data_IF_008847408074
#
_entry.id   IF_008847408074
#
_cell.length_a   1.000
_cell.length_b   1.000
_cell.length_c   1.000
_cell.angle_alpha   90.00
_cell.angle_beta   90.00
_cell.angle_gamma   90.00
#
_symmetry.space_group_name_H-M   'P 1'
#
loop_
_entity.id
_entity.type
_entity.pdbx_description
1 polymer ?
#
# COMPACT_ATOMS: atom_id res chain seq x y z
N UNK A 1 -10.04 -5.58 -19.03
CA UNK A 1 -11.20 -6.42 -19.48
C UNK A 1 -12.62 -5.99 -19.49
N UNK A 2 -12.43 -4.82 -18.19
CA UNK A 2 -14.11 -4.11 -18.11
C UNK A 2 -14.61 -2.97 -19.10
N UNK A 3 -12.83 -2.46 -19.54
CA UNK A 3 -13.18 -1.49 -20.55
C UNK A 3 -12.08 -1.57 -21.93
N UNK A 4 -12.56 -1.30 -22.72
CA UNK A 4 -11.80 -1.39 -24.27
C UNK A 4 -10.59 -0.30 -24.61
N UNK A 5 -9.51 -1.20 -24.16
CA UNK A 5 -7.88 -0.60 -24.59
C UNK A 5 -7.50 -0.97 -26.05
N UNK A 6 -6.74 -0.28 -26.75
CA UNK A 6 -6.54 -0.47 -28.19
C UNK A 6 -4.91 -1.22 -27.82
N UNK A 7 -5.39 -2.35 -28.40
CA UNK A 7 -4.33 -3.20 -28.33
C UNK A 7 -2.95 -2.78 -29.22
N UNK A 8 -3.49 -2.11 -29.79
CA UNK A 8 -1.60 -1.34 -30.79
C UNK A 8 -0.98 -0.47 -29.65
N UNK A 9 -1.72 0.17 -29.00
CA UNK A 9 -1.24 0.69 -27.92
C UNK A 9 0.00 -0.16 -27.51
N UNK A 10 -0.77 -1.00 -26.43
CA UNK A 10 -0.29 -2.20 -25.42
C UNK A 10 0.95 -2.43 -25.99
N UNK A 11 1.00 -2.99 -27.49
CA UNK A 11 2.14 -3.71 -28.25
C UNK A 11 3.08 -2.57 -28.18
N UNK A 12 2.69 -1.31 -28.85
CA UNK A 12 3.94 -0.61 -29.18
C UNK A 12 4.34 -0.04 -27.64
N UNK A 13 3.22 0.12 -26.42
CA UNK A 13 4.27 0.44 -25.27
C UNK A 13 5.15 -1.02 -24.56
N UNK A 14 4.86 -2.11 -25.10
CA UNK A 14 5.25 -3.64 -25.02
C UNK A 14 6.87 -3.95 -25.26
N UNK A 15 6.66 -3.07 -27.05
CA UNK A 15 8.07 -2.97 -27.99
C UNK A 15 9.07 -1.87 -27.45
N UNK A 16 8.16 -0.67 -26.80
CA UNK A 16 9.09 0.12 -26.36
C UNK A 16 9.68 -0.16 -25.20
N UNK A 17 9.11 -0.89 -23.87
CA UNK A 17 9.65 -1.11 -22.56
C UNK A 17 10.77 -2.04 -22.82
N UNK A 18 11.00 -3.63 -24.05
CA UNK A 18 11.74 -4.14 -24.34
C UNK A 18 13.00 -3.34 -24.43
N UNK A 19 12.85 -2.21 -25.60
CA UNK A 19 13.63 -1.50 -25.70
C UNK A 19 15.01 -0.76 -24.80
N UNK A 20 14.12 -0.89 -23.94
CA UNK A 20 15.00 -0.41 -22.64
C UNK A 20 15.54 -1.59 -22.08
N UNK A 21 15.64 -2.91 -22.19
CA UNK A 21 15.99 -3.41 -22.05
C UNK A 21 17.92 -3.73 -22.10
N UNK A 22 18.83 -3.91 -21.23
CA UNK A 22 20.03 -4.16 -21.75
C UNK A 22 20.82 -5.85 -21.83
N UNK A 23 21.83 -5.55 -22.51
CA UNK A 23 22.34 -6.88 -23.17
C UNK A 23 22.30 -8.22 -21.89
N UNK A 24 22.54 -7.40 -20.36
CA UNK A 24 22.24 -8.17 -19.67
C UNK A 24 20.94 -8.55 -18.62
N UNK A 25 19.60 -8.46 -19.58
CA UNK A 25 18.76 -8.57 -19.20
C UNK A 25 17.80 -7.81 -18.14
N UNK A 26 18.52 -6.57 -17.34
CA UNK A 26 18.48 -5.71 -16.70
C UNK A 26 17.69 -4.28 -17.21
N UNK A 27 16.47 -3.78 -16.96
CA UNK A 27 16.30 -2.82 -17.43
C UNK A 27 16.81 -0.90 -17.00
N UNK A 28 16.88 -0.46 -17.85
CA UNK A 28 17.39 0.69 -17.40
C UNK A 28 16.54 1.96 -16.96
N UNK A 29 16.66 2.67 -16.39
CA UNK A 29 15.65 3.80 -15.71
C UNK A 29 16.38 5.32 -16.54
N UNK A 30 15.31 5.24 -17.20
CA UNK A 30 15.43 6.60 -18.64
C UNK A 30 14.66 7.92 -17.67
N UNK A 31 14.18 7.93 -16.38
CA UNK A 31 13.52 9.26 -15.98
C UNK A 31 14.08 9.57 -14.28
N UNK A 32 13.09 10.40 -13.75
CA UNK A 32 13.24 10.82 -12.35
C UNK A 32 12.17 10.14 -11.97
N UNK A 33 12.41 9.21 -10.45
CA UNK A 33 11.39 8.53 -9.46
C UNK A 33 10.86 10.04 -8.77
N UNK A 34 9.41 9.72 -8.25
CA UNK A 34 8.96 11.09 -8.12
C UNK A 34 8.94 10.44 -6.77
N UNK A 35 9.57 9.61 -5.94
CA UNK A 35 9.04 8.88 -4.52
C UNK A 35 10.10 8.77 -3.53
N UNK A 36 11.23 9.58 -2.73
CA UNK A 36 11.44 9.29 -2.29
C UNK A 36 11.90 8.04 -1.36
N UNK A 37 11.00 7.48 -1.23
CA UNK A 37 10.90 6.33 -0.75
C UNK A 37 11.41 5.08 -1.48
N UNK A 38 11.39 5.24 -2.69
CA UNK A 38 12.03 4.70 -4.15
C UNK A 38 13.43 5.01 -4.33
N UNK A 39 14.01 5.76 -3.93
CA UNK A 39 15.34 6.13 -3.98
C UNK A 39 16.33 5.10 -2.89
N UNK A 40 16.07 4.12 -3.01
CA UNK A 40 16.98 3.09 -2.01
C UNK A 40 18.35 2.95 -2.77
N UNK A 41 19.38 4.16 -2.56
CA UNK A 41 20.14 4.73 -2.78
C UNK A 41 21.01 3.42 -4.69
N UNK A 42 22.00 2.34 -4.05
CA UNK A 42 22.51 1.67 -5.01
C UNK A 42 21.26 0.03 -5.72
N UNK A 43 20.03 0.19 -4.43
CA UNK A 43 19.25 -1.03 -5.27
C UNK A 43 18.17 -0.66 -5.76
N UNK A 44 17.93 1.01 -6.41
CA UNK A 44 17.03 1.61 -7.08
C UNK A 44 16.51 0.99 -8.41
N UNK A 45 17.98 0.31 -9.16
CA UNK A 45 17.35 -0.30 -10.13
C UNK A 45 16.72 -1.74 -9.96
N UNK A 46 17.19 -2.25 -8.95
CA UNK A 46 15.91 -4.18 -8.60
C UNK A 46 14.95 -3.18 -8.77
N UNK A 47 14.35 -2.36 -7.92
CA UNK A 47 13.41 -2.07 -7.81
C UNK A 47 12.64 -1.38 -9.28
N UNK A 48 12.59 -1.26 -10.00
CA UNK A 48 12.13 -0.74 -10.92
C UNK A 48 12.16 -1.73 -11.86
N UNK A 49 13.10 -2.61 -12.15
CA UNK A 49 12.92 -4.25 -12.99
C UNK A 49 12.06 -5.29 -12.20
N UNK A 50 12.00 -4.92 -11.27
CA UNK A 50 10.48 -6.22 -10.25
C UNK A 50 9.46 -5.52 -10.72
N UNK A 51 9.28 -4.26 -10.49
CA UNK A 51 7.81 -3.11 -11.03
C UNK A 51 7.66 -4.05 -12.79
N UNK A 52 8.98 -3.52 -12.89
CA UNK A 52 8.61 -4.06 -14.70
C UNK A 52 8.19 -4.96 -14.89
N UNK A 53 8.57 -6.28 -14.60
CA UNK A 53 8.76 -7.56 -14.80
C UNK A 53 7.51 -8.58 -13.89
N UNK A 54 7.14 -7.75 -12.70
CA UNK A 54 6.13 -7.94 -12.01
C UNK A 54 4.75 -7.73 -13.42
N UNK A 55 4.58 -6.33 -14.13
CA UNK A 55 3.41 -5.41 -15.03
C UNK A 55 3.68 -6.54 -15.83
N UNK A 56 4.53 -7.15 -16.93
CA UNK A 56 4.29 -8.37 -17.54
C UNK A 56 3.76 -9.54 -17.17
N UNK A 57 4.06 -9.87 -16.09
CA UNK A 57 3.67 -11.06 -15.42
C UNK A 57 1.77 -10.63 -15.12
N UNK A 58 0.94 -9.27 -14.45
CA UNK A 58 -0.05 -9.00 -14.59
C UNK A 58 -0.70 -8.66 -16.03
N UNK A 59 0.37 -8.11 -16.87
CA UNK A 59 -0.78 -8.55 -18.06
C UNK A 59 -1.03 -9.68 -19.13
N UNK A 60 -0.52 -10.59 -18.20
CA UNK A 60 -0.82 -12.00 -18.71
C UNK A 60 0.34 -12.46 -19.44
N UNK A 61 1.27 -12.03 -19.63
CA UNK A 61 2.48 -12.39 -20.38
C UNK A 61 3.45 -13.43 -19.70
N UNK A 62 4.05 -14.50 -20.17
CA UNK A 62 4.78 -15.55 -19.43
C UNK A 62 6.43 -15.67 -20.15
N UNK A 63 6.85 -16.82 -19.97
CA UNK A 63 8.35 -17.22 -20.41
C UNK A 63 8.26 -16.82 -21.78
N UNK A 64 7.40 -17.39 -22.66
CA UNK A 64 7.35 -17.06 -24.21
C UNK A 64 8.07 -15.63 -24.77
N UNK A 65 7.87 -15.27 -23.32
CA UNK A 65 8.10 -12.92 -24.06
C UNK A 65 9.39 -13.22 -23.77
N UNK A 66 10.60 -12.57 -24.43
CA UNK A 66 11.73 -12.64 -24.45
C UNK A 66 12.25 -11.65 -23.16
N UNK A 67 11.89 -11.07 -22.85
CA UNK A 67 12.16 -8.98 -22.10
C UNK A 67 11.56 -9.75 -20.97
N UNK A 68 10.42 -10.47 -20.74
CA UNK A 68 10.02 -10.97 -19.31
C UNK A 68 11.35 -11.94 -18.54
N UNK A 69 11.46 -12.60 -19.47
CA UNK A 69 12.60 -14.28 -19.37
C UNK A 69 14.07 -13.40 -18.85
N UNK A 70 14.17 -12.46 -19.84
CA UNK A 70 15.81 -11.75 -19.56
C UNK A 70 15.56 -11.45 -17.97
N UNK A 71 14.19 -10.54 -18.24
CA UNK A 71 14.46 -9.78 -16.97
C UNK A 71 14.10 -10.53 -15.37
N UNK A 72 13.46 -11.55 -16.02
CA UNK A 72 13.27 -12.56 -14.28
C UNK A 72 14.67 -12.84 -14.07
N UNK A 73 15.83 -13.44 -15.21
CA UNK A 73 17.10 -13.58 -14.98
C UNK A 73 18.15 -12.65 -13.81
N UNK A 74 17.93 -11.45 -14.75
CA UNK A 74 18.95 -10.41 -14.22
C UNK A 74 18.12 -9.64 -12.57
N UNK A 75 16.62 -10.58 -12.08
CA UNK A 75 16.09 -10.52 -10.45
C UNK A 75 17.09 -11.29 -9.54
N UNK A 76 16.86 -12.76 -10.63
CA UNK A 76 17.35 -13.99 -9.51
C UNK A 76 18.94 -13.88 -9.45
N UNK A 77 19.57 -12.98 -10.32
CA UNK A 77 20.82 -12.85 -10.21
C UNK A 77 20.86 -11.76 -9.13
N UNK A 78 20.62 -10.26 -8.92
CA UNK A 78 20.39 -9.23 -8.15
C UNK A 78 19.94 -9.79 -6.50
N UNK A 79 18.93 -10.86 -6.66
CA UNK A 79 19.01 -11.81 -5.13
C UNK A 79 20.22 -12.48 -4.84
N UNK A 80 20.14 -13.25 -5.50
CA UNK A 80 21.88 -13.68 -5.68
C UNK A 80 23.04 -13.04 -5.10
N UNK A 81 22.59 -11.79 -5.86
CA UNK A 81 24.07 -10.77 -5.10
C UNK A 81 24.19 -10.08 -3.68
N UNK A 82 22.83 -10.42 -2.94
CA UNK A 82 22.51 -9.86 -1.87
C UNK A 82 21.50 -8.79 -1.69
N UNK A 83 20.59 -8.84 -1.65
CA UNK A 83 19.33 -8.14 -1.88
C UNK A 83 19.10 -7.29 -0.21
N UNK A 84 19.51 -6.09 0.10
CA UNK A 84 19.25 -5.89 1.63
C UNK A 84 18.17 -5.31 2.19
N UNK A 85 17.50 -4.29 1.33
CA UNK A 85 16.57 -3.38 1.58
C UNK A 85 14.89 -4.07 1.75
N UNK A 86 14.49 -4.22 2.71
CA UNK A 86 13.06 -5.12 3.08
C UNK A 86 12.03 -4.66 2.35
N UNK A 87 12.03 -3.69 1.79
CA UNK A 87 10.97 -3.36 0.95
C UNK A 87 11.20 -3.61 -0.40
N UNK A 88 12.60 -3.55 -1.25
CA UNK A 88 12.76 -4.77 -2.49
C UNK A 88 12.44 -5.89 -2.20
N UNK A 89 12.94 -6.36 -1.33
CA UNK A 89 12.66 -8.00 -0.88
C UNK A 89 11.17 -8.03 -0.96
N UNK A 90 10.65 -7.62 -0.39
CA UNK A 90 8.85 -8.06 -0.36
C UNK A 90 8.54 -7.55 -1.71
N UNK A 91 8.59 -6.53 -2.84
CA UNK A 91 8.27 -6.60 -4.12
C UNK A 91 8.62 -7.98 -4.84
N UNK A 92 10.04 -7.98 -5.05
CA UNK A 92 11.05 -9.52 -5.12
C UNK A 92 9.94 -10.88 -5.05
N UNK A 93 9.72 -11.13 -3.32
CA UNK A 93 9.26 -11.71 -3.05
C UNK A 93 7.54 -12.02 -3.99
N UNK A 94 7.12 -10.98 -4.34
CA UNK A 94 5.84 -10.68 -5.00
C UNK A 94 6.11 -11.71 -6.36
N UNK A 95 6.85 -10.51 -6.86
CA UNK A 95 7.14 -10.85 -8.66
C UNK A 95 7.76 -12.83 -8.65
N UNK A 96 8.56 -13.20 -7.29
CA UNK A 96 8.64 -14.36 -7.54
C UNK A 96 7.56 -15.60 -7.33
N UNK A 97 6.63 -14.83 -6.70
CA UNK A 97 5.47 -15.72 -6.61
C UNK A 97 4.57 -15.76 -7.74
N UNK A 98 4.33 -14.43 -8.51
CA UNK A 98 4.22 -14.64 -9.34
C UNK A 98 4.92 -15.40 -10.82
N UNK A 99 6.15 -15.62 -11.00
CA UNK A 99 6.97 -16.57 -11.60
C UNK A 99 6.97 -17.83 -11.34
N UNK A 100 6.58 -18.43 -10.25
CA UNK A 100 6.48 -19.89 -9.79
C UNK A 100 7.42 -20.27 -8.68
N UNK A 101 8.50 -19.10 -7.92
CA UNK A 101 9.58 -19.25 -7.69
C UNK A 101 9.61 -19.60 -6.78
N UNK A 102 8.89 -20.92 -5.77
CA UNK A 102 8.14 -20.84 -4.55
C UNK A 102 9.30 -21.35 -3.10
N UNK A 103 10.89 -22.21 -3.90
CA UNK A 103 11.94 -21.42 -2.93
C UNK A 103 12.65 -20.66 -2.68
N UNK A 104 12.45 -19.30 -3.52
CA UNK A 104 13.01 -18.37 -3.51
C UNK A 104 12.28 -17.41 -2.80
N UNK A 105 10.97 -17.48 -2.86
CA UNK A 105 9.81 -16.82 -2.47
C UNK A 105 9.66 -17.07 -0.65
N UNK A 106 9.67 -18.39 -0.39
CA UNK A 106 9.81 -18.99 0.69
C UNK A 106 11.05 -18.75 1.33
N UNK A 107 12.21 -18.56 0.97
CA UNK A 107 13.51 -17.75 1.53
C UNK A 107 13.43 -15.91 1.98
N UNK A 108 13.01 -15.61 1.16
CA UNK A 108 12.58 -13.82 1.25
C UNK A 108 11.35 -13.53 2.17
N UNK A 109 10.54 -14.49 2.33
CA UNK A 109 9.09 -14.53 3.46
C UNK A 109 9.80 -14.94 4.95
N UNK A 110 10.69 -15.87 5.31
CA UNK A 110 11.44 -15.97 6.21
C UNK A 110 12.24 -15.16 6.59
N UNK A 111 12.87 -14.43 5.59
CA UNK A 111 13.56 -12.93 6.15
C UNK A 111 13.21 -12.22 6.07
N UNK A 112 12.05 -11.66 5.65
CA UNK A 112 10.71 -10.44 5.82
C UNK A 112 10.14 -10.99 7.10
N UNK A 113 10.07 -11.99 7.74
CA UNK A 113 9.30 -12.50 8.88
C UNK A 113 10.11 -12.42 9.93
N UNK A 114 11.90 -12.49 10.01
CA UNK A 114 12.60 -11.65 11.13
C UNK A 114 12.51 -9.74 11.56
N UNK A 115 11.70 -9.41 10.60
CA UNK A 115 11.87 -7.78 10.45
C UNK A 115 10.42 -7.79 10.58
N UNK A 116 9.47 -8.42 10.86
CA UNK A 116 7.68 -8.73 11.31
C UNK A 116 7.63 -7.89 12.32
N UNK A 117 6.54 -7.29 13.06
CA UNK A 117 5.98 -6.89 14.18
C UNK A 117 5.24 -7.64 14.09
N UNK A 118 4.69 -8.34 15.37
CA UNK A 118 3.78 -9.22 15.39
C UNK A 118 3.33 -9.04 16.45
N UNK A 119 1.59 -8.56 16.31
CA UNK A 119 0.85 -7.98 17.51
C UNK A 119 -0.57 -8.63 17.94
N UNK A 120 -1.39 -9.58 18.68
CA UNK A 120 -2.28 -9.43 18.63
C UNK A 120 -2.82 -10.44 17.13
N UNK A 121 -1.88 -11.68 17.28
CA UNK A 121 -1.98 -11.76 15.73
C UNK A 121 -1.95 -11.49 14.55
N UNK A 122 -1.82 -10.05 14.54
CA UNK A 122 -1.61 -8.96 13.42
C UNK A 122 -0.06 -8.98 12.74
N UNK A 123 0.46 -9.38 11.23
CA UNK A 123 2.14 -9.29 11.33
C UNK A 123 1.56 -8.04 10.44
N UNK A 124 2.41 -7.50 10.72
CA UNK A 124 3.09 -6.12 9.66
C UNK A 124 4.52 -5.81 9.55
N UNK A 125 4.59 -4.62 8.90
CA UNK A 125 6.15 -4.48 8.56
C UNK A 125 6.59 -2.94 8.84
N UNK A 126 7.26 -2.12 9.76
CA UNK A 126 7.12 -1.11 10.04
C UNK A 126 8.56 -1.00 9.41
N UNK A 127 9.31 0.54 9.16
CA UNK A 127 10.69 0.91 8.71
C UNK A 127 11.71 1.05 9.59
N UNK A 128 12.74 0.59 9.62
CA UNK A 128 13.54 0.58 10.77
C UNK A 128 14.16 2.18 11.09
N UNK A 129 13.58 3.13 10.58
CA UNK A 129 13.50 4.41 11.08
C UNK A 129 12.60 5.02 11.64
N UNK A 130 12.69 4.62 12.99
CA UNK A 130 11.39 4.78 14.15
C UNK A 130 12.74 6.41 14.79
N UNK A 131 12.81 7.33 14.41
CA UNK A 131 13.53 8.29 15.17
C UNK A 131 12.64 8.45 16.47
N UNK A 132 13.39 7.51 18.08
CA UNK A 132 13.30 8.00 18.75
C UNK A 132 13.14 9.59 19.27
N UNK A 133 11.90 10.05 18.59
CA UNK A 133 11.20 11.49 18.97
C UNK A 133 10.27 11.53 19.56
N UNK A 134 10.07 12.26 20.47
CA UNK A 134 9.04 12.57 21.47
C UNK A 134 7.74 12.51 21.00
N UNK A 135 6.62 12.04 21.68
CA UNK A 135 5.44 12.39 21.30
C UNK A 135 5.29 13.36 20.57
N UNK A 136 5.34 12.35 18.97
CA UNK A 136 4.13 13.20 17.91
C UNK A 136 2.84 13.59 18.73
N UNK A 137 1.87 14.84 18.48
CA UNK A 137 0.56 14.71 19.48
C UNK A 137 -0.66 13.89 18.56
N UNK A 138 -0.96 13.07 19.40
CA UNK A 138 -2.10 11.79 19.10
C UNK A 138 -2.66 11.97 18.01
N UNK A 139 -2.62 13.65 17.23
CA UNK A 139 -3.76 13.98 16.55
C UNK A 139 -2.87 14.07 15.23
N UNK A 140 -1.70 14.21 14.61
CA UNK A 140 -0.84 14.02 13.52
C UNK A 140 -0.84 12.78 12.59
N UNK A 141 -1.69 12.33 11.92
CA UNK A 141 -1.88 10.97 11.27
C UNK A 141 0.50 10.86 10.85
N UNK A 142 0.79 10.54 11.67
CA UNK A 142 2.19 9.66 10.96
C UNK A 142 1.90 9.13 9.32
N UNK A 143 2.62 9.35 8.50
CA UNK A 143 2.51 8.65 6.87
C UNK A 143 3.36 7.64 6.78
N UNK A 144 2.68 6.44 7.01
CA UNK A 144 3.50 5.81 6.52
C UNK A 144 2.94 4.77 5.28
N UNK A 145 3.12 5.13 4.91
CA UNK A 145 2.91 4.74 2.71
C UNK A 145 3.77 4.16 2.69
N UNK A 146 5.01 3.90 3.10
CA UNK A 146 5.92 2.81 2.46
C UNK A 146 5.26 1.32 3.22
N UNK A 147 5.63 1.78 4.46
CA UNK A 147 5.14 0.55 5.17
C UNK A 147 3.77 -0.02 4.92
N UNK A 148 2.82 0.34 4.98
CA UNK A 148 1.68 0.07 4.12
C UNK A 148 1.94 -0.67 2.91
N UNK A 149 2.11 -0.01 2.09
CA UNK A 149 2.62 -0.82 0.72
C UNK A 149 3.42 -1.52 0.92
N UNK A 150 4.69 -1.88 1.63
CA UNK A 150 5.38 -2.89 1.97
C UNK A 150 5.06 -4.23 2.13
N UNK A 151 3.85 -4.11 3.63
CA UNK A 151 3.13 -5.22 3.76
C UNK A 151 1.77 -5.95 2.86
N UNK A 152 1.17 -4.48 2.28
CA UNK A 152 0.85 -5.29 0.85
C UNK A 152 1.26 -5.90 -0.27
N UNK A 153 2.31 -6.07 -0.45
CA UNK A 153 3.53 -6.65 -1.02
C UNK A 153 3.90 -8.06 -0.57
N UNK A 154 4.02 -8.58 0.72
CA UNK A 154 4.07 -9.28 1.57
C UNK A 154 2.70 -10.16 0.98
N UNK A 155 1.70 -9.68 1.55
CA UNK A 155 0.12 -10.27 1.58
C UNK A 155 0.79 -10.76 0.00
N UNK A 156 0.39 -9.78 -0.65
CA UNK A 156 0.38 -10.40 -2.46
C UNK A 156 1.15 -11.70 -2.62
N UNK A 157 2.59 -11.43 -1.79
CA UNK A 157 4.00 -13.10 -2.38
C UNK A 157 3.08 -14.19 -2.09
N UNK A 158 1.99 -13.59 -0.09
CA UNK A 158 2.00 -15.13 0.16
C UNK A 158 0.63 -15.40 -1.10
N UNK A 159 -0.18 -14.84 -1.34
CA UNK A 159 -1.38 -15.16 -2.27
C UNK A 159 -1.45 -15.54 -3.59
N UNK A 160 -0.11 -15.24 -3.89
CA UNK A 160 0.16 -15.25 -4.95
C UNK A 160 1.27 -17.07 -5.33
N UNK A 161 1.29 -17.57 -4.07
CA UNK A 161 1.90 -18.63 -4.35
C UNK A 161 1.15 -19.84 -4.74
N UNK A 162 1.32 -21.15 -5.35
CA UNK A 162 0.78 -22.37 -5.34
C UNK A 162 -0.27 -22.78 -4.36
N UNK A 163 0.68 -22.43 -3.58
CA UNK A 163 -0.45 -23.44 -1.73
C UNK A 163 -0.38 -22.02 -0.50
N UNK A 164 -1.19 -20.75 -0.50
CA UNK A 164 -1.21 -19.60 0.11
C UNK A 164 -1.56 -20.06 1.48
N UNK A 165 -0.95 -19.53 2.30
CA UNK A 165 -1.09 -19.70 3.36
C UNK A 165 -2.30 -18.11 3.83
N UNK A 166 -3.13 -18.30 4.33
CA UNK A 166 -4.52 -18.09 4.47
C UNK A 166 -4.18 -16.97 6.30
N UNK A 167 -3.58 -17.84 6.64
CA UNK A 167 -3.18 -17.40 8.04
C UNK A 167 -2.27 -16.55 8.44
N UNK A 168 -1.16 -16.89 7.45
CA UNK A 168 0.36 -15.73 7.79
C UNK A 168 -0.67 -14.67 6.75
N UNK A 169 -1.27 -14.17 6.29
CA UNK A 169 -1.76 -12.60 5.50
C UNK A 169 -2.53 -11.77 6.87
N UNK A 170 -1.14 -10.77 6.97
CA UNK A 170 -1.82 -9.71 7.23
C UNK A 170 -3.14 -8.45 6.86
N UNK A 171 -4.19 -9.35 6.52
CA UNK A 171 -4.92 -8.71 5.82
C UNK A 171 -5.83 -7.94 7.02
N UNK A 172 -6.15 -8.40 7.67
CA UNK A 172 -6.80 -7.29 9.20
C UNK A 172 -6.01 -6.24 9.93
N UNK A 173 -4.82 -6.22 9.66
CA UNK A 173 -3.72 -5.19 9.36
C UNK A 173 -4.12 -3.99 8.13
N UNK A 174 -4.32 -4.91 7.01
CA UNK A 174 -4.13 -3.89 5.77
C UNK A 174 -5.28 -3.21 5.89
N UNK A 175 -6.72 -3.59 6.40
CA UNK A 175 -7.71 -3.42 6.08
C UNK A 175 -8.30 -1.93 7.31
N UNK A 176 -7.29 -2.18 8.63
CA UNK A 176 -7.37 -1.60 9.35
C UNK A 176 -6.82 -0.11 9.21
N UNK A 177 -5.48 0.10 7.80
CA UNK A 177 -4.85 1.19 7.48
C UNK A 177 -5.43 2.20 6.85
N UNK A 178 -6.75 2.04 5.97
CA UNK A 178 -7.92 2.44 5.19
C UNK A 178 -8.32 3.54 6.03
N UNK A 179 -8.07 4.46 5.64
CA UNK A 179 -8.70 5.94 5.77
C UNK A 179 -9.97 6.02 5.68
N UNK A 180 -10.93 7.25 6.29
CA UNK A 180 -11.99 7.12 6.02
C UNK A 180 -12.73 7.01 5.43
N UNK A 181 -11.71 7.23 3.70
CA UNK A 181 -12.74 7.16 2.72
C UNK A 181 -12.69 6.29 1.68
N UNK A 182 -12.07 5.65 2.73
CA UNK A 182 -11.60 3.86 2.21
C UNK A 182 -10.22 4.11 1.41
N UNK A 183 -9.35 5.04 1.36
CA UNK A 183 -7.51 5.29 0.75
C UNK A 183 -7.15 5.20 1.34
N UNK A 184 -5.46 4.88 0.66
CA UNK A 184 -4.29 5.06 1.85
C UNK A 184 -3.99 6.67 1.77
N UNK A 185 -2.79 6.55 2.23
CA UNK A 185 -1.78 7.47 2.11
C UNK A 185 -1.21 8.21 1.20
N UNK A 186 -1.08 7.37 0.25
CA UNK A 186 -0.53 7.09 -0.99
C UNK A 186 -0.74 6.85 -1.96
N UNK A 187 -1.11 7.52 -3.36
CA UNK A 187 -1.89 6.97 -4.65
C UNK A 187 -1.18 5.53 -5.08
N UNK A 188 -0.22 5.62 -4.97
CA UNK A 188 0.71 3.81 -4.42
C UNK A 188 0.13 3.06 -3.96
N UNK A 189 0.30 3.02 -2.85
CA UNK A 189 -0.04 2.57 -1.47
C UNK A 189 -1.33 1.91 -2.01
N UNK A 190 -2.47 2.59 -2.22
CA UNK A 190 -3.72 2.81 -2.48
C UNK A 190 -4.19 1.66 -3.58
N UNK A 191 -3.65 1.96 -4.67
CA UNK A 191 -3.52 1.06 -5.55
C UNK A 191 -2.70 -0.23 -5.36
N UNK A 192 -1.99 -0.63 -4.48
CA UNK A 192 -1.14 -1.70 -4.32
C UNK A 192 -2.18 -2.27 -3.30
N UNK A 193 -2.67 -2.13 -2.28
CA UNK A 193 -3.72 -2.09 -1.36
C UNK A 193 -4.76 -2.85 -1.68
N UNK A 194 -5.71 -2.19 -2.99
CA UNK A 194 -6.80 -2.85 -3.96
C UNK A 194 -6.37 -3.53 -4.68
N UNK A 195 -5.33 -3.94 -4.96
CA UNK A 195 -5.19 -5.59 -5.78
C UNK A 195 -4.50 -6.38 -4.66
N UNK A 196 -4.18 -6.37 -3.25
CA UNK A 196 -4.03 -7.28 -2.68
C UNK A 196 -5.12 -7.76 -1.89
N UNK A 197 -6.13 -6.58 -1.36
CA UNK A 197 -7.03 -6.73 -0.63
C UNK A 197 -8.44 -7.48 -1.60
N UNK A 198 -8.23 -7.17 -3.02
CA UNK A 198 -9.10 -7.34 -3.75
C UNK A 198 -8.78 -9.43 -4.17
N UNK A 199 -7.64 -9.51 -4.76
CA UNK A 199 -7.21 -10.78 -5.18
C UNK A 199 -7.49 -11.57 -3.33
N UNK A 200 -6.87 -11.23 -2.44
CA UNK A 200 -7.42 -12.17 -0.78
C UNK A 200 -8.98 -12.37 -0.83
N UNK A 201 -9.36 -10.95 -0.90
CA UNK A 201 -11.05 -11.27 -0.90
C UNK A 201 -11.76 -12.59 -1.96
N UNK A 202 -11.00 -12.36 -3.35
CA UNK A 202 -11.38 -13.67 -4.52
C UNK A 202 -10.80 -15.12 -3.89
N UNK A 203 -9.80 -15.48 -2.57
CA UNK A 203 -9.82 -16.25 -2.54
C UNK A 203 -10.34 -16.70 -1.13
N UNK A 204 -10.98 -16.26 -0.38
CA UNK A 204 -11.68 -16.17 1.08
C UNK A 204 -13.07 -16.03 0.82
N UNK A 205 -13.53 -15.79 -0.39
CA UNK A 205 -15.17 -15.55 -1.00
C UNK A 205 -15.56 -16.38 -0.28
N UNK A 206 -16.51 -16.46 0.66
CA UNK A 206 -17.81 -17.26 0.70
C UNK A 206 -19.32 -16.39 1.14
N UNK A 207 -20.45 -17.45 0.61
CA UNK A 207 -21.86 -16.80 0.79
C UNK A 207 -22.47 -16.58 2.02
N UNK A 208 -21.40 -16.67 3.53
CA UNK A 208 -21.86 -16.88 4.55
C UNK A 208 -22.36 -16.07 4.87
N UNK A 209 -23.43 -16.10 5.93
CA UNK A 209 -24.26 -15.02 6.82
C UNK A 209 -23.58 -14.69 8.24
N UNK A 210 -22.96 -13.06 8.27
CA UNK A 210 -22.64 -12.66 9.67
C UNK A 210 -23.68 -11.86 10.46
N UNK A 211 -24.16 -12.23 11.93
CA UNK A 211 -24.55 -11.09 12.77
C UNK A 211 -24.02 -10.89 13.60
N UNK A 212 -23.62 -9.37 13.75
CA UNK A 212 -22.87 -8.78 14.37
C UNK A 212 -24.00 -7.77 15.51
N UNK A 213 -23.91 -8.04 16.99
CA UNK A 213 -24.00 -7.53 17.38
C UNK A 213 -23.49 -6.59 18.41
N UNK A 214 -24.05 -5.15 18.63
CA UNK A 214 -23.21 -4.33 19.21
C UNK A 214 -23.81 -3.74 20.34
N UNK A 215 -23.35 -4.08 21.55
CA UNK A 215 -23.84 -3.66 22.96
C UNK A 215 -23.25 -2.19 23.44
N UNK A 216 -24.07 -1.50 23.56
CA UNK A 216 -23.89 -0.15 24.59
C UNK A 216 -25.05 0.28 25.48
N UNK A 217 -24.66 0.78 26.52
CA UNK A 217 -25.21 1.42 27.54
C UNK A 217 -26.38 1.86 27.18
N UNK A 218 -27.33 1.95 25.79
CA UNK A 218 -28.42 2.46 25.10
C UNK A 218 -29.11 1.09 24.80
N UNK A 219 -28.56 -0.07 24.46
CA UNK A 219 -28.83 -1.24 24.51
C UNK A 219 -28.36 -2.18 23.27
N UNK A 220 -29.18 -3.06 22.68
CA UNK A 220 -27.99 -3.82 21.26
C UNK A 220 -28.56 -3.06 19.99
N UNK A 221 -27.60 -3.15 19.39
CA UNK A 221 -27.83 -2.98 17.83
C UNK A 221 -27.41 -4.16 17.15
N UNK A 222 -28.19 -4.53 16.23
CA UNK A 222 -28.03 -5.91 15.15
C UNK A 222 -27.79 -5.57 14.15
N UNK A 223 -26.74 -5.89 13.52
CA UNK A 223 -26.05 -6.16 11.86
C UNK A 223 -25.98 -7.33 11.87
N UNK A 224 -27.09 -7.38 10.40
CA UNK A 224 -27.06 -8.60 9.69
C UNK A 224 -26.80 -8.50 8.18
N UNK A 225 -25.52 -9.10 7.89
CA UNK A 225 -24.54 -8.98 6.98
C UNK A 225 -24.71 -10.36 6.23
N UNK A 226 -25.31 -10.29 5.12
CA UNK A 226 -25.38 -11.44 3.49
C UNK A 226 -25.06 -11.01 2.58
N UNK A 227 -25.08 -12.22 1.24
CA UNK A 227 -24.84 -11.69 0.11
C UNK A 227 -25.17 -10.61 -0.37
N UNK A 228 -26.11 -9.94 -0.13
CA UNK A 228 -26.93 -8.67 -0.62
C UNK A 228 -26.66 -7.60 -0.03
N UNK A 229 -26.17 -7.61 1.07
CA UNK A 229 -26.24 -6.51 1.55
C UNK A 229 -24.73 -5.78 2.59
N UNK A 230 -23.58 -6.91 1.80
CA UNK A 230 -22.09 -7.06 2.36
C UNK A 230 -21.21 -5.73 1.78
N UNK A 231 -21.68 -5.26 0.88
CA UNK A 231 -21.06 -4.09 0.38
C UNK A 231 -21.60 -2.75 1.17
N UNK A 232 -22.80 -2.91 1.94
CA UNK A 232 -23.45 -1.62 2.33
C UNK A 232 -22.76 -1.72 3.47
N UNK A 233 -22.55 0.03 4.13
CA UNK A 233 -21.52 -0.09 5.08
C UNK A 233 -22.60 0.42 6.53
N UNK A 234 -22.58 -0.41 7.15
CA UNK A 234 -23.68 0.04 8.31
C UNK A 234 -22.95 0.21 9.30
N UNK A 235 -23.42 1.43 10.52
CA UNK A 235 -22.93 1.96 11.24
C UNK A 235 -23.97 2.21 12.32
N UNK A 236 -23.10 2.33 13.16
CA UNK A 236 -24.16 3.23 14.53
C UNK A 236 -22.82 4.09 15.25
N UNK A 237 -23.58 5.30 15.83
CA UNK A 237 -22.76 6.58 16.54
C UNK A 237 -22.75 6.41 17.92
N UNK A 238 -21.27 6.26 18.06
CA UNK A 238 -20.36 5.83 19.49
C UNK A 238 -21.04 7.29 20.18
N UNK A 239 -21.78 7.36 21.51
CA UNK A 239 -22.52 8.88 21.73
C UNK A 239 -21.62 9.37 22.68
N UNK A 240 -20.34 8.38 23.33
CA UNK A 240 -19.69 8.59 24.26
C UNK A 240 -18.13 8.37 24.03
N UNK A 241 -16.94 9.12 23.49
CA UNK A 241 -15.85 9.06 23.41
C UNK A 241 -15.47 8.02 24.07
N UNK A 242 -15.74 7.61 25.43
CA UNK A 242 -15.44 6.67 26.08
C UNK A 242 -16.39 5.92 27.13
N UNK A 243 -16.26 4.28 26.87
CA UNK A 243 -17.29 3.18 27.47
C UNK A 243 -16.94 1.97 27.25
N UNK A 244 -17.54 1.49 28.11
CA UNK A 244 -17.60 -0.26 27.46
C UNK A 244 -18.74 -0.32 26.32
N UNK A 245 -17.59 -1.05 25.31
CA UNK A 245 -18.36 -1.51 24.17
C UNK A 245 -18.68 -2.91 23.93
N UNK A 246 -19.38 -3.76 23.81
CA UNK A 246 -18.62 -5.20 23.56
C UNK A 246 -19.19 -5.48 21.70
N UNK A 247 -18.38 -6.32 21.09
CA UNK A 247 -18.71 -6.68 19.72
C UNK A 247 -19.21 -7.98 19.68
N UNK A 248 -20.25 -8.51 19.62
CA UNK A 248 -20.45 -10.23 19.55
C UNK A 248 -20.55 -11.08 18.02
N UNK A 249 -19.87 -11.72 17.63
CA UNK A 249 -19.79 -11.92 15.74
C UNK A 249 -20.70 -13.06 16.29
N UNK A 250 -21.38 -13.84 15.36
CA UNK A 250 -22.23 -15.18 15.33
C UNK A 250 -22.91 -15.60 13.53
N UNK A 251 -21.96 -16.59 13.62
CA UNK A 251 -22.20 -16.92 11.68
C UNK A 251 -20.76 -17.62 11.56
N UNK A 252 -20.70 -17.70 10.10
CA UNK A 252 -19.63 -18.81 9.21
C UNK A 252 -18.63 -17.95 8.57
N UNK A 253 -19.15 -16.55 8.38
CA UNK A 253 -18.05 -15.95 7.77
C UNK A 253 -17.55 -14.62 8.01
N UNK A 254 -16.76 -13.53 7.58
CA UNK A 254 -16.08 -12.70 8.06
C UNK A 254 -16.99 -11.24 8.12
N UNK A 255 -16.67 -10.92 8.60
CA UNK A 255 -17.12 -9.30 8.93
C UNK A 255 -15.58 -8.74 9.57
N UNK A 256 -15.68 -7.61 8.68
CA UNK A 256 -15.25 -6.09 8.97
C UNK A 256 -15.43 -5.05 9.62
N UNK A 257 -15.15 -5.06 10.73
CA UNK A 257 -15.62 -3.57 11.80
C UNK A 257 -14.42 -2.66 12.12
N UNK A 258 -15.24 -1.49 11.86
CA UNK A 258 -13.72 -0.55 12.14
C UNK A 258 -14.47 0.80 12.80
N UNK A 259 -13.61 1.20 14.13
CA UNK A 259 -14.17 2.47 15.42
C UNK A 259 -13.41 3.47 13.98
N UNK A 260 -14.60 4.35 14.11
CA UNK A 260 -13.78 5.43 13.24
C UNK A 260 -14.35 6.42 14.92
N UNK A 261 -13.05 7.22 14.96
CA UNK A 261 -12.94 8.78 15.55
C UNK A 261 -12.97 9.33 14.78
N UNK A 262 -14.44 10.34 14.44
CA UNK A 262 -14.69 11.46 13.89
C UNK A 262 -14.20 12.90 14.68
N UNK A 263 -12.61 13.12 15.03
CA UNK A 263 -12.48 14.64 15.84
C UNK A 263 -12.63 15.51 14.68
N UNK A 264 -13.37 16.60 15.12
CA UNK A 264 -13.74 17.21 13.80
C UNK A 264 -12.76 18.08 14.92
N UNK A 265 -11.59 18.17 14.59
CA UNK A 265 -10.77 19.01 15.06
C UNK A 265 -10.64 20.32 13.90
N UNK A 266 -11.67 20.93 14.26
CA UNK A 266 -12.12 22.95 13.29
C UNK A 266 -10.60 23.83 13.71
N UNK A 267 -9.77 23.19 13.23
CA UNK A 267 -8.36 24.41 13.41
C UNK A 267 -8.79 25.61 12.96
N UNK A 268 -9.88 26.25 14.02
CA UNK A 268 -9.53 27.67 14.00
C UNK A 268 -8.37 28.18 14.72
N UNK A 269 -7.29 28.27 14.60
CA UNK A 269 -6.18 29.06 14.92
C UNK A 269 -5.22 27.86 15.58
N UNK A 270 -4.48 27.03 15.07
CA UNK A 270 -3.25 26.30 15.71
C UNK A 270 -2.11 27.07 15.24
N UNK A 271 -1.53 27.79 15.75
CA UNK A 271 0.27 28.63 15.25
C UNK A 271 0.75 27.21 15.13
N UNK A 272 1.37 27.13 14.01
CA UNK A 272 2.17 25.90 12.97
C UNK A 272 3.21 25.45 14.16
N UNK A 273 3.16 24.31 14.48
CA UNK A 273 3.97 23.82 15.15
C UNK A 273 5.25 24.07 15.20
N UNK A 274 6.32 24.96 15.48
CA UNK A 274 7.11 25.60 14.95
C UNK A 274 8.67 24.67 14.94
N UNK A 275 8.35 23.10 15.24
CA UNK A 275 9.59 22.30 15.19
C UNK A 275 9.97 20.92 14.21
N UNK A 276 8.78 20.99 13.11
CA UNK A 276 9.25 20.31 12.23
C UNK A 276 8.40 19.98 11.08
N UNK A 277 9.11 21.42 10.15
CA UNK A 277 8.33 21.09 8.79
C UNK A 277 9.34 20.39 7.87
N UNK A 278 8.48 19.13 7.18
CA UNK A 278 9.89 18.04 5.97
C UNK A 278 9.80 19.40 4.88
N UNK A 279 9.47 20.62 4.46
CA UNK A 279 10.32 21.59 3.81
C UNK A 279 9.63 22.46 4.48
N UNK A 280 10.81 24.28 3.80
CA UNK A 280 10.65 25.26 4.43
C UNK A 280 9.60 25.72 3.13
N UNK A 281 8.39 26.55 3.89
CA UNK A 281 7.99 27.62 2.27
C UNK A 281 7.76 28.56 2.91
N UNK A 282 8.64 29.33 1.85
CA UNK A 282 8.45 31.19 2.07
C UNK A 282 7.71 31.83 0.70
N UNK A 283 6.98 32.41 1.38
CA UNK A 283 6.09 33.14 0.48
C UNK A 283 6.51 34.56 0.59
N UNK A 284 6.69 35.01 -0.62
CA UNK A 284 7.08 36.46 -0.40
C UNK A 284 6.07 37.42 -1.39
N UNK A 285 5.02 38.70 -1.21
CA UNK A 285 4.29 39.23 -1.91
C UNK A 285 5.05 39.95 -2.58
N UNK A 286 5.09 39.73 -3.70
CA UNK A 286 6.07 40.61 -5.24
C UNK A 286 5.47 42.02 -5.35
N UNK A 287 6.14 43.05 -5.06
CA UNK A 287 5.02 44.24 -5.65
C UNK A 287 5.12 44.15 -7.34
N UNK A 288 3.78 44.09 -7.89
CA UNK A 288 4.19 44.47 -9.52
C UNK A 288 4.08 46.14 -9.52
N UNK A 289 5.17 47.13 -10.38
CA UNK A 289 5.30 48.09 -10.50
C UNK A 289 4.75 48.28 -11.81
N UNK A 290 3.96 47.79 -11.89
CA UNK A 290 2.50 47.85 -13.17
C UNK A 290 0.98 48.51 -12.94
N UNK A 291 0.85 49.43 -13.54
CA UNK A 291 -0.61 49.99 -13.55
C UNK A 291 -1.86 49.72 -13.27
N UNK A 292 -2.07 47.91 -13.08
CA UNK A 292 -3.09 47.27 -12.73
C UNK A 292 -2.61 46.65 -11.07
N UNK A 293 -3.54 47.14 -10.67
CA UNK A 293 -3.97 47.22 -9.03
C UNK A 293 -4.31 45.83 -8.72
N UNK A 294 -4.63 44.73 -9.56
CA UNK A 294 -5.55 43.96 -9.53
C UNK A 294 -5.13 42.47 -8.95
N UNK A 295 -3.53 42.57 -9.16
CA UNK A 295 -2.88 41.16 -9.55
C UNK A 295 -1.62 41.21 -8.60
N UNK A 296 -1.95 41.00 -7.22
CA UNK A 296 -1.15 40.30 -5.97
C UNK A 296 -0.53 39.08 -6.76
N UNK A 297 1.20 39.33 -6.94
CA UNK A 297 1.92 38.41 -7.28
C UNK A 297 2.88 37.55 -6.20
N UNK A 298 2.54 36.50 -6.27
CA UNK A 298 3.26 35.99 -4.86
C UNK A 298 4.51 35.12 -5.37
N UNK A 299 6.11 35.10 -4.91
CA UNK A 299 6.76 34.88 -5.43
C UNK A 299 6.72 33.54 -4.10
N UNK A 300 6.69 32.35 -4.32
CA UNK A 300 6.44 30.75 -3.81
C UNK A 300 8.24 30.18 -3.66
N UNK A 301 8.89 30.48 -2.74
CA UNK A 301 9.91 29.07 -2.83
C UNK A 301 9.81 27.89 -1.60
N UNK A 302 10.05 26.81 -2.01
CA UNK A 302 10.16 25.99 -0.99
C UNK A 302 11.62 25.31 -1.37
N UNK A 303 11.92 24.50 -0.57
CA UNK A 303 13.28 24.36 0.09
C UNK A 303 13.80 23.21 0.91
#
# INVERSE_FOLDING_TARGET
>A
KYTFIDENVQKQTLIWLSSKQKSNGCFENDGELFNDAWKSGDEEGILLMALTVGAFFEAGLNFTFPALRNGLFCLEEALASGVTNAYNQAILAYVLALAGKEKQVEVLLQTLDQSATKINNVIYWEGESKPKTEESPPFIPHVPSVEQEKTCYVLLAVISREIPDLTYASVQWVAQQMNFNGGFSSTQGTEVYFLAVTRYMKLTFSNDQNTVTFSSKRGNEIFQINSDNRLLVQGSELTKAYGQYTVDVEGQGCAFIQEKKCASIIYENVLSPKKESAFSLSLEVVKDNTSDRSLTKFGLTVT
#
